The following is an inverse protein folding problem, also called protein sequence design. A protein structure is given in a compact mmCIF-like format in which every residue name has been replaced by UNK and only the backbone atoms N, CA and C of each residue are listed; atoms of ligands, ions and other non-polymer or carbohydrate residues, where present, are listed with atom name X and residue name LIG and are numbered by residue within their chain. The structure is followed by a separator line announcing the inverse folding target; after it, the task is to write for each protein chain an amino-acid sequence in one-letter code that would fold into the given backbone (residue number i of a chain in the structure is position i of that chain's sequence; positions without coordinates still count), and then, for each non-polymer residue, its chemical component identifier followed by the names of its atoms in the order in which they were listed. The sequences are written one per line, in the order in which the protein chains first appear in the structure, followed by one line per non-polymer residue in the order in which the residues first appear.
data_IF_235454023045
#
_entry.id   IF_235454023045
#
_cell.length_a   1.000
_cell.length_b   1.000
_cell.length_c   1.000
_cell.angle_alpha   90.00
_cell.angle_beta   90.00
_cell.angle_gamma   90.00
#
_symmetry.space_group_name_H-M   'P 1'
#
loop_
_entity.id
_entity.type
_entity.pdbx_description
1 polymer ?
#
# COMPACT_ATOMS: atom_id res chain seq x y z
N UNK A 1 -2.20 -34.44 -21.88
CA UNK A 1 -1.21 -32.78 -21.85
C UNK A 1 -1.29 -32.25 -20.52
N UNK A 2 -0.17 -31.94 -19.88
CA UNK A 2 -0.17 -31.08 -18.93
C UNK A 2 0.03 -29.85 -18.57
N UNK A 3 -1.42 -29.16 -18.58
CA UNK A 3 -2.07 -28.04 -18.72
C UNK A 3 -1.29 -27.28 -17.58
N UNK A 4 -0.16 -26.89 -17.00
CA UNK A 4 0.26 -26.53 -16.07
C UNK A 4 -0.46 -24.96 -15.97
N UNK A 5 -0.94 -25.06 -14.71
CA UNK A 5 -1.25 -23.76 -14.17
C UNK A 5 -0.35 -22.67 -14.45
N UNK A 6 -0.97 -21.65 -15.10
CA UNK A 6 0.08 -20.70 -15.42
C UNK A 6 0.73 -20.11 -14.11
N UNK A 7 1.83 -19.20 -14.22
CA UNK A 7 2.89 -18.59 -13.03
C UNK A 7 2.00 -18.58 -12.23
N UNK A 8 2.34 -18.46 -10.86
CA UNK A 8 2.14 -18.26 -9.94
C UNK A 8 1.90 -16.24 -10.03
N UNK A 9 0.64 -15.73 -9.63
CA UNK A 9 0.29 -14.76 -9.58
C UNK A 9 -0.22 -13.90 -7.77
N UNK A 10 0.22 -12.57 -7.66
CA UNK A 10 -0.37 -12.01 -6.11
C UNK A 10 -1.83 -11.74 -6.19
N UNK A 11 -2.62 -12.14 -6.13
CA UNK A 11 -3.86 -11.85 -5.45
C UNK A 11 -3.92 -10.89 -4.40
N UNK A 12 -3.85 -10.79 -3.56
CA UNK A 12 -4.09 -9.74 -2.88
C UNK A 12 -2.35 -8.76 -2.19
N UNK A 13 -2.41 -7.49 -1.94
CA UNK A 13 -1.24 -7.08 -0.92
C UNK A 13 -1.99 -6.48 0.19
N UNK A 14 -1.48 -6.69 1.25
CA UNK A 14 -1.66 -5.96 2.17
C UNK A 14 -0.80 -5.03 2.84
N UNK A 15 -0.76 -3.88 3.21
CA UNK A 15 0.17 -2.74 2.92
C UNK A 15 0.22 -1.90 4.11
N UNK A 16 0.62 -2.09 5.17
CA UNK A 16 0.62 -1.18 6.34
C UNK A 16 1.60 0.33 6.42
N UNK A 17 1.03 1.16 6.53
CA UNK A 17 1.80 2.66 6.50
C UNK A 17 1.94 3.29 7.91
N UNK A 18 3.12 3.36 8.65
CA UNK A 18 3.09 3.91 9.88
C UNK A 18 3.93 5.43 9.60
N UNK A 19 3.00 6.40 9.94
CA UNK A 19 2.65 7.65 9.90
C UNK A 19 3.45 8.06 11.24
N UNK A 20 4.27 9.33 11.12
CA UNK A 20 4.44 10.01 12.83
C UNK A 20 2.89 10.54 13.06
N UNK A 21 3.19 10.48 14.79
CA UNK A 21 2.18 10.63 15.54
C UNK A 21 2.15 11.94 15.18
N UNK A 22 0.22 12.42 15.16
CA UNK A 22 0.16 13.90 15.51
C UNK A 22 -0.06 14.28 13.62
N UNK A 23 -0.06 13.47 12.79
CA UNK A 23 -0.90 13.74 11.26
C UNK A 23 -2.24 14.49 11.62
N UNK A 24 -2.34 15.63 10.32
CA UNK A 24 -3.70 16.08 10.83
C UNK A 24 -4.40 15.55 10.12
N UNK A 25 -6.08 15.26 10.21
CA UNK A 25 -7.29 14.72 9.15
C UNK A 25 -6.65 14.79 7.61
N UNK A 26 -6.67 16.19 7.53
CA UNK A 26 -6.49 16.74 6.18
C UNK A 26 -5.08 15.90 5.45
N UNK A 27 -3.80 15.73 6.10
CA UNK A 27 -2.11 15.18 5.56
C UNK A 27 -2.81 13.50 5.43
N UNK A 28 -3.69 12.88 6.37
CA UNK A 28 -3.85 11.85 6.21
C UNK A 28 -5.07 11.31 5.50
N UNK A 29 -5.86 11.99 4.82
CA UNK A 29 -6.68 12.05 3.95
C UNK A 29 -5.69 12.39 2.60
N UNK A 30 -4.47 12.75 2.28
CA UNK A 30 -4.18 13.52 1.29
C UNK A 30 -2.77 12.31 1.22
N UNK A 31 -2.29 11.35 2.48
CA UNK A 31 -1.42 10.32 2.29
C UNK A 31 -2.40 9.32 1.31
N UNK A 32 -3.62 9.03 1.91
CA UNK A 32 -4.35 7.61 1.70
C UNK A 32 -4.29 7.91 -0.05
N UNK A 33 -4.81 9.26 -0.42
CA UNK A 33 -5.38 9.49 -1.88
C UNK A 33 -3.98 9.44 -2.35
N UNK A 34 -2.77 10.07 -2.05
CA UNK A 34 -1.47 9.79 -2.88
C UNK A 34 -1.30 7.99 -3.11
N UNK A 35 -1.38 7.16 -2.31
CA UNK A 35 -1.34 5.89 -2.28
C UNK A 35 -2.04 5.32 -3.19
N UNK A 36 -3.17 5.70 -3.16
CA UNK A 36 -4.62 4.91 -4.06
C UNK A 36 -4.14 5.29 -5.64
N UNK A 37 -3.04 6.88 -5.91
CA UNK A 37 -2.84 7.17 -7.23
C UNK A 37 -1.71 6.68 -7.61
N UNK A 38 -1.18 5.68 -6.94
CA UNK A 38 0.47 5.40 -6.97
C UNK A 38 0.48 4.49 -8.55
N UNK A 39 0.61 4.59 -9.54
CA UNK A 39 1.12 4.19 -10.55
C UNK A 39 1.49 2.76 -11.22
N UNK A 40 1.35 1.97 -9.54
CA UNK A 40 1.90 0.36 -9.65
C UNK A 40 0.78 -0.29 -9.57
N UNK A 41 -0.53 0.06 -9.42
CA UNK A 41 -1.47 -0.62 -9.53
C UNK A 41 -1.98 -0.69 -10.36
N UNK A 42 -1.55 0.72 -11.49
CA UNK A 42 -1.88 1.20 -12.99
C UNK A 42 -1.26 0.69 -13.80
N UNK A 43 -0.04 -0.15 -13.46
CA UNK A 43 0.67 -0.53 -14.50
C UNK A 43 0.59 -2.38 -15.05
N UNK A 44 -0.05 -3.08 -14.44
CA UNK A 44 0.19 -4.44 -14.30
C UNK A 44 -1.16 -4.92 -14.72
N UNK A 45 -1.41 -5.71 -15.88
CA UNK A 45 -2.63 -6.33 -16.69
C UNK A 45 -3.34 -6.91 -15.55
N UNK A 46 -3.57 -7.30 -14.79
CA UNK A 46 -4.56 -7.90 -13.22
C UNK A 46 -3.57 -7.14 -11.96
N UNK A 47 -3.96 -6.11 -11.63
CA UNK A 47 -3.40 -5.58 -10.80
C UNK A 47 -4.03 -6.67 -9.28
N UNK A 48 -3.14 -7.17 -8.14
CA UNK A 48 -3.83 -7.46 -7.27
C UNK A 48 -4.80 -6.46 -6.37
N UNK A 49 -5.72 -7.17 -5.52
CA UNK A 49 -6.16 -6.20 -4.52
C UNK A 49 -5.31 -5.69 -3.84
N UNK A 50 -5.82 -4.33 -2.85
CA UNK A 50 -4.48 -3.91 -2.11
C UNK A 50 -5.34 -3.05 -0.87
N UNK A 51 -5.12 -3.65 -0.16
CA UNK A 51 -5.76 -3.52 1.36
C UNK A 51 -4.68 -2.66 2.37
N UNK A 52 -5.28 -1.41 2.78
CA UNK A 52 -4.17 -0.38 3.16
C UNK A 52 -4.69 0.20 4.80
N UNK A 53 -3.68 0.10 5.35
CA UNK A 53 -3.74 0.41 6.92
C UNK A 53 -3.18 1.17 7.44
N UNK A 54 -3.25 2.49 7.37
CA UNK A 54 -2.45 3.58 8.18
C UNK A 54 -2.47 3.15 9.75
N UNK A 55 -1.16 3.87 9.83
CA UNK A 55 -1.17 3.31 11.23
C UNK A 55 -0.10 4.43 12.09
N UNK A 56 -0.88 5.04 12.92
CA UNK A 56 0.50 6.18 14.06
C UNK A 56 1.33 5.35 14.64
N UNK A 57 2.62 5.69 14.27
CA UNK A 57 3.57 5.35 14.93
C UNK A 57 3.82 6.36 15.68
N UNK A 58 4.20 5.67 17.29
CA UNK A 58 5.13 6.79 18.25
C UNK A 58 6.36 7.24 17.69
N UNK A 59 6.71 8.25 17.72
CA UNK A 59 7.85 9.10 17.56
C UNK A 59 8.77 8.40 17.60
N UNK A 60 9.75 8.09 16.45
CA UNK A 60 10.75 7.64 16.63
C UNK A 60 11.36 8.23 15.53
N UNK A 61 11.73 9.28 15.33
CA UNK A 61 12.36 10.09 14.55
C UNK A 61 13.81 9.82 15.16
N UNK A 62 14.66 8.72 14.36
CA UNK A 62 16.26 8.64 13.83
C UNK A 62 16.43 9.38 13.05
N UNK A 63 16.64 10.44 13.29
CA UNK A 63 17.70 12.09 12.74
C UNK A 63 19.26 10.58 12.77
N UNK A 64 19.11 10.57 10.92
CA UNK A 64 20.56 10.27 10.07
C UNK A 64 21.44 11.64 10.41
#
# INVERSE_FOLDING_TARGET
MVGGAGPARVSTIRLEVRCPAGLSPERRRGLVAAIEDCMVHNSVRTPPRVELDVLDAASHHRAA
#
